data_IF_025001112626
#
_entry.id   IF_025001112626
#
_cell.length_a   1.000
_cell.length_b   1.000
_cell.length_c   1.000
_cell.angle_alpha   90.00
_cell.angle_beta   90.00
_cell.angle_gamma   90.00
#
_symmetry.space_group_name_H-M   'P 1'
#
loop_
_entity.id
_entity.type
_entity.pdbx_description
1 polymer ?
#
# COMPACT_ATOMS: atom_id res chain seq x y z
N UNK A 1 -16.30 -21.94 -9.58
CA UNK A 1 -15.22 -22.75 -9.49
C UNK A 1 -14.55 -22.32 -8.42
N UNK A 2 -13.99 -23.39 -7.83
CA UNK A 2 -13.12 -23.17 -6.19
C UNK A 2 -11.75 -22.96 -6.56
N UNK A 3 -11.11 -22.03 -5.86
CA UNK A 3 -9.91 -21.79 -6.46
C UNK A 3 -9.18 -21.69 -5.22
N UNK A 4 -8.01 -21.61 -5.11
CA UNK A 4 -6.96 -21.91 -3.89
C UNK A 4 -5.81 -20.84 -3.68
N UNK A 5 -5.49 -20.59 -2.70
CA UNK A 5 -4.17 -19.59 -2.11
C UNK A 5 -3.66 -20.17 -1.16
N UNK A 6 -2.15 -20.10 -1.87
CA UNK A 6 -1.05 -20.67 -0.76
C UNK A 6 -0.24 -19.35 -0.81
N UNK A 7 0.07 -19.06 0.56
CA UNK A 7 1.39 -17.99 0.59
C UNK A 7 2.51 -18.60 1.65
N UNK A 8 3.80 -18.49 1.05
CA UNK A 8 4.83 -19.14 2.12
C UNK A 8 5.20 -17.28 2.06
N UNK A 9 6.82 -17.17 3.08
CA UNK A 9 7.88 -16.45 3.38
C UNK A 9 9.12 -17.07 2.61
N UNK A 10 9.91 -16.09 1.88
CA UNK A 10 10.92 -16.97 1.32
C UNK A 10 11.74 -17.70 2.24
N UNK A 11 11.61 -17.04 3.66
CA UNK A 11 12.59 -18.06 4.72
C UNK A 11 11.49 -19.12 5.23
N UNK A 12 10.64 -19.31 4.98
CA UNK A 12 9.73 -20.14 5.52
C UNK A 12 10.17 -21.70 4.51
N UNK A 13 10.48 -23.21 4.80
CA UNK A 13 11.00 -23.96 3.95
C UNK A 13 9.95 -24.41 3.05
N UNK A 14 10.34 -24.99 2.04
CA UNK A 14 9.43 -25.44 0.78
C UNK A 14 8.40 -26.12 1.36
N UNK A 15 8.61 -26.87 2.75
CA UNK A 15 7.46 -27.59 3.62
C UNK A 15 6.13 -26.97 3.67
N UNK A 16 6.23 -25.69 4.39
CA UNK A 16 4.90 -25.15 4.51
C UNK A 16 3.96 -24.97 3.47
N UNK A 17 4.78 -24.68 2.21
CA UNK A 17 3.61 -24.52 1.17
C UNK A 17 3.55 -25.86 0.01
N UNK A 18 3.85 -26.65 0.86
CA UNK A 18 3.71 -27.59 -0.20
C UNK A 18 2.55 -28.79 0.79
N UNK A 19 2.39 -28.33 2.17
CA UNK A 19 1.87 -29.03 3.35
C UNK A 19 -0.02 -28.33 2.60
N UNK A 20 0.15 -26.33 2.77
CA UNK A 20 -0.88 -25.72 2.05
C UNK A 20 -1.42 -26.53 0.95
N UNK A 21 -0.76 -26.48 -0.39
CA UNK A 21 -1.07 -27.55 -1.25
C UNK A 21 -1.99 -29.12 -1.22
N UNK A 22 -1.30 -29.82 -0.23
CA UNK A 22 -1.88 -30.52 -0.14
C UNK A 22 -3.05 -30.17 0.22
N UNK A 23 -3.44 -29.43 1.53
CA UNK A 23 -4.92 -29.27 2.13
C UNK A 23 -6.17 -28.80 1.21
N UNK A 24 -5.28 -27.83 0.43
CA UNK A 24 -6.01 -27.38 -0.55
C UNK A 24 -7.09 -28.27 -1.73
N UNK A 25 -5.87 -29.57 -2.05
CA UNK A 25 -5.77 -30.11 -2.93
C UNK A 25 -7.40 -31.23 -2.45
N UNK A 26 -7.45 -31.19 -1.13
CA UNK A 26 -8.69 -31.98 -0.34
C UNK A 26 -10.14 -31.32 -0.73
N UNK A 27 -9.99 -29.93 -1.30
CA UNK A 27 -11.18 -28.97 -1.67
C UNK A 27 -11.77 -29.46 -3.06
N UNK A 28 -10.72 -30.40 -3.56
CA UNK A 28 -10.99 -30.72 -5.48
C UNK A 28 -10.36 -29.63 -6.16
N UNK A 29 -9.46 -28.62 -5.70
CA UNK A 29 -8.82 -27.83 -6.17
C UNK A 29 -7.52 -28.28 -7.02
N UNK A 30 -7.72 -27.89 -8.26
CA UNK A 30 -6.86 -28.54 -9.56
C UNK A 30 -5.70 -27.97 -9.23
N UNK A 31 -4.41 -27.95 -10.25
CA UNK A 31 -3.33 -27.09 -10.54
C UNK A 31 -3.52 -25.64 -11.27
N UNK A 32 -4.60 -25.39 -12.08
CA UNK A 32 -4.78 -24.61 -13.09
C UNK A 32 -5.81 -23.30 -12.04
N UNK A 33 -6.08 -24.09 -10.74
CA UNK A 33 -6.95 -23.32 -9.76
C UNK A 33 -6.32 -22.62 -8.81
N UNK A 34 -4.83 -23.20 -8.71
CA UNK A 34 -4.28 -23.04 -7.59
C UNK A 34 -3.07 -22.07 -7.79
N UNK A 35 -3.21 -20.53 -6.61
CA UNK A 35 -2.49 -19.92 -6.72
C UNK A 35 -1.72 -19.58 -5.75
N UNK A 36 0.13 -19.76 -5.38
CA UNK A 36 0.73 -19.79 -4.95
C UNK A 36 1.65 -18.61 -4.95
N UNK A 37 1.82 -17.86 -3.61
CA UNK A 37 2.73 -16.74 -3.43
C UNK A 37 3.67 -17.05 -2.75
N UNK A 38 5.09 -16.64 -2.57
CA UNK A 38 6.19 -16.17 -2.21
C UNK A 38 6.93 -15.37 -2.11
N UNK A 39 6.61 -14.96 -1.26
CA UNK A 39 6.82 -13.11 -0.22
C UNK A 39 8.35 -13.22 0.42
N UNK A 40 9.09 -12.32 -0.32
CA UNK A 40 10.48 -11.83 0.38
C UNK A 40 10.22 -10.15 1.02
N UNK A 41 10.75 -10.78 2.30
CA UNK A 41 10.35 -9.97 3.52
C UNK A 41 10.51 -8.12 2.89
N UNK A 42 10.53 -7.93 2.68
CA UNK A 42 10.67 -6.43 1.63
C UNK A 42 10.18 -6.07 0.32
N UNK A 43 9.36 -6.57 -0.55
CA UNK A 43 8.74 -6.42 -0.94
C UNK A 43 7.27 -6.89 -1.10
N UNK A 44 6.42 -6.28 -0.74
CA UNK A 44 4.99 -6.70 -0.95
C UNK A 44 4.14 -6.57 -2.38
N UNK A 45 4.33 -7.49 -3.10
CA UNK A 45 4.32 -7.60 -4.02
C UNK A 45 3.12 -8.88 -4.13
N UNK A 46 1.85 -9.09 -4.42
CA UNK A 46 1.25 -9.64 -4.20
C UNK A 46 0.47 -10.23 -5.35
N UNK A 47 1.16 -10.34 -6.31
CA UNK A 47 1.16 -10.66 -7.73
C UNK A 47 -0.24 -11.32 -7.96
N UNK A 48 0.01 -13.09 -7.28
CA UNK A 48 -0.75 -13.86 -7.03
C UNK A 48 -2.07 -14.33 -6.85
N UNK A 49 -2.04 -13.29 -5.49
CA UNK A 49 -3.27 -13.19 -4.73
C UNK A 49 -4.04 -11.84 -5.55
N UNK A 50 -3.98 -11.06 -6.51
CA UNK A 50 -4.42 -9.77 -7.67
C UNK A 50 -4.80 -10.71 -8.62
N UNK A 51 -4.04 -11.52 -9.24
CA UNK A 51 -4.56 -12.19 -10.09
C UNK A 51 -5.55 -13.24 -9.92
N UNK A 52 -5.62 -13.59 -8.71
CA UNK A 52 -6.98 -14.50 -8.26
C UNK A 52 -8.23 -13.65 -8.12
N UNK A 53 -8.30 -12.62 -7.09
CA UNK A 53 -9.40 -11.86 -7.15
C UNK A 53 -9.65 -11.66 -8.38
N UNK A 54 -8.42 -11.14 -9.41
CA UNK A 54 -9.01 -10.34 -10.73
C UNK A 54 -10.00 -11.55 -11.69
N UNK A 55 -10.03 -12.69 -11.29
CA UNK A 55 -10.09 -13.69 -12.04
C UNK A 55 -11.62 -14.47 -11.80
N UNK A 56 -12.00 -14.12 -10.23
CA UNK A 56 -13.10 -14.51 -9.35
C UNK A 56 -14.06 -14.05 -9.78
N UNK A 57 -15.27 -14.90 -10.27
CA UNK A 57 -16.76 -14.55 -10.56
C UNK A 57 -17.68 -14.90 -9.75
N UNK A 58 -19.21 -14.62 -10.04
CA UNK A 58 -19.83 -14.91 -8.96
C UNK A 58 -20.38 -16.05 -8.66
N UNK A 59 -20.46 -16.50 -7.77
CA UNK A 59 -20.83 -17.93 -7.15
C UNK A 59 -19.36 -18.59 -7.26
N UNK A 60 -18.23 -18.03 -7.28
CA UNK A 60 -16.61 -18.64 -7.18
C UNK A 60 -16.62 -18.66 -5.56
N UNK A 61 -16.12 -19.82 -5.42
CA UNK A 61 -15.13 -20.33 -3.83
C UNK A 61 -13.83 -20.01 -4.29
N UNK A 62 -13.42 -18.88 -2.71
CA UNK A 62 -11.78 -18.81 -2.64
C UNK A 62 -11.84 -19.43 -1.46
N UNK A 63 -10.30 -20.22 -1.11
CA UNK A 63 -10.08 -21.25 -0.29
C UNK A 63 -8.41 -20.89 -0.10
N UNK A 64 -8.24 -20.59 1.39
CA UNK A 64 -6.93 -20.70 1.89
C UNK A 64 -7.23 -21.25 3.41
N UNK A 65 -6.03 -21.84 3.32
CA UNK A 65 -5.89 -22.58 4.57
C UNK A 65 -5.77 -22.31 6.16
N UNK A 66 -5.76 -20.55 5.94
CA UNK A 66 -5.67 -19.78 7.18
C UNK A 66 -6.03 -18.31 6.81
N UNK A 67 -6.42 -17.80 7.78
CA UNK A 67 -6.80 -15.86 7.27
C UNK A 67 -5.55 -15.31 7.02
N UNK A 68 -4.33 -15.96 8.11
CA UNK A 68 -3.05 -15.18 7.78
C UNK A 68 -2.54 -15.06 6.07
N UNK A 69 -3.06 -16.45 5.96
CA UNK A 69 -2.28 -16.52 4.02
C UNK A 69 -2.88 -15.69 3.46
N UNK A 70 -4.18 -15.28 3.28
CA UNK A 70 -4.69 -14.12 2.82
C UNK A 70 -4.73 -12.68 2.70
N UNK A 71 -4.54 -12.56 4.16
CA UNK A 71 -4.28 -10.94 5.10
C UNK A 71 -3.39 -10.83 5.65
N UNK A 72 -2.48 -9.40 6.41
CA UNK A 72 -1.63 -9.52 6.93
C UNK A 72 -2.48 -8.34 8.01
N UNK A 73 -3.37 -7.85 8.06
CA UNK A 73 -4.09 -6.89 8.96
C UNK A 73 -5.51 -7.00 8.64
N UNK A 74 -6.32 -6.05 9.66
CA UNK A 74 -7.79 -6.51 9.96
C UNK A 74 -8.25 -5.59 8.82
N UNK A 75 -7.31 -4.62 8.53
CA UNK A 75 -8.04 -4.20 7.24
C UNK A 75 -8.40 -4.33 5.89
N UNK A 76 -7.23 -5.57 5.59
CA UNK A 76 -7.02 -6.55 4.31
C UNK A 76 -8.44 -7.55 4.78
N UNK A 77 -8.11 -7.62 5.67
CA UNK A 77 -9.53 -8.88 5.47
C UNK A 77 -10.70 -8.15 5.53
N UNK A 78 -11.26 -7.08 6.09
CA UNK A 78 -12.46 -6.41 5.47
C UNK A 78 -12.36 -6.13 4.19
N UNK A 79 -11.40 -5.56 3.52
CA UNK A 79 -11.37 -4.67 2.04
C UNK A 79 -11.68 -6.29 1.55
N UNK A 80 -10.64 -7.73 1.63
CA UNK A 80 -11.12 -9.06 1.34
C UNK A 80 -13.21 -9.55 1.36
N UNK A 81 -13.68 -9.12 2.66
CA UNK A 81 -14.52 -9.54 2.78
C UNK A 81 -15.49 -8.57 2.08
N UNK A 82 -15.36 -7.30 2.02
CA UNK A 82 -16.10 -6.19 1.01
C UNK A 82 -16.09 -6.96 -0.70
N UNK A 83 -15.09 -7.03 -0.89
CA UNK A 83 -14.56 -7.38 -2.00
C UNK A 83 -15.84 -9.07 -2.91
N UNK A 84 -15.86 -10.13 -1.78
CA UNK A 84 -16.18 -11.11 -1.61
C UNK A 84 -18.23 -10.72 -1.43
N UNK A 85 -18.53 -10.01 -0.70
CA UNK A 85 -20.04 -9.06 -0.74
C UNK A 85 -20.59 -9.01 -2.01
N UNK A 86 -18.80 -8.25 -2.49
CA UNK A 86 -19.59 -7.63 -4.35
C UNK A 86 -20.00 -8.38 -5.41
N UNK A 87 -18.63 -9.15 -5.42
CA UNK A 87 -18.67 -10.51 -5.98
C UNK A 87 -20.08 -11.27 -6.13
N UNK A 88 -20.13 -11.40 -5.02
CA UNK A 88 -21.17 -12.23 -4.52
C UNK A 88 -20.39 -13.79 -4.15
N UNK A 89 -19.41 -14.32 -3.77
CA UNK A 89 -18.38 -15.46 -3.98
C UNK A 89 -18.13 -16.04 -2.14
N UNK A 90 -17.77 -16.85 -2.13
CA UNK A 90 -18.17 -17.98 -0.89
C UNK A 90 -16.45 -17.99 -0.48
N UNK A 91 -16.14 -17.20 1.05
CA UNK A 91 -14.66 -17.62 1.00
C UNK A 91 -14.59 -19.30 2.25
N UNK A 92 -13.39 -19.58 2.45
CA UNK A 92 -13.26 -20.30 3.41
C UNK A 92 -11.74 -20.46 3.31
N UNK A 93 -10.92 -19.95 4.72
CA UNK A 93 -10.29 -19.31 5.05
C UNK A 93 -9.66 -20.45 6.68
N UNK A 94 -9.61 -21.59 6.90
CA UNK A 94 -9.33 -22.29 7.93
C UNK A 94 -10.70 -22.91 8.11
N UNK A 95 -10.87 -22.41 9.41
CA UNK A 95 -12.45 -22.60 9.97
C UNK A 95 -13.47 -21.21 9.80
N UNK A 96 -12.50 -20.06 9.36
CA UNK A 96 -13.72 -19.01 8.98
C UNK A 96 -14.36 -19.19 7.52
N UNK A 97 -15.46 -19.36 7.94
CA UNK A 97 -16.76 -19.83 6.55
C UNK A 97 -17.31 -18.55 6.00
N UNK A 98 -17.40 -17.72 5.06
CA UNK A 98 -17.90 -16.55 4.90
C UNK A 98 -18.75 -17.31 3.44
N UNK A 99 -20.26 -17.18 3.17
CA UNK A 99 -20.71 -17.53 2.00
C UNK A 99 -21.72 -16.22 1.60
N UNK A 100 -20.93 -15.34 0.57
CA UNK A 100 -21.37 -14.32 0.09
C UNK A 100 -22.35 -14.92 -1.38
N UNK A 101 -22.66 -16.03 -1.67
CA UNK A 101 -23.23 -16.10 -2.82
C UNK A 101 -24.53 -15.87 -2.57
N UNK A 102 -25.47 -15.98 -1.48
CA UNK A 102 -26.97 -16.28 -1.04
C UNK A 102 -27.22 -15.13 -0.12
N UNK A 103 -27.87 -14.58 0.54
CA UNK A 103 -28.42 -13.41 1.60
C UNK A 103 -27.44 -14.49 2.69
N UNK A 104 -26.81 -13.34 2.88
CA UNK A 104 -26.08 -13.12 4.78
C UNK A 104 -26.74 -13.60 5.84
N UNK A 105 -26.64 -14.10 6.40
CA UNK A 105 -27.18 -14.73 8.07
C UNK A 105 -26.77 -13.60 8.42
N UNK A 106 -27.98 -12.77 9.80
CA UNK A 106 -27.82 -11.66 10.32
C UNK A 106 -26.16 -11.96 11.10
N UNK A 107 -26.21 -13.18 11.58
CA UNK A 107 -25.52 -13.49 12.45
C UNK A 107 -23.75 -12.60 11.60
N UNK A 108 -23.69 -13.41 10.98
CA UNK A 108 -22.65 -13.03 9.59
C UNK A 108 -22.58 -12.02 9.17
N UNK A 109 -23.65 -10.74 8.55
CA UNK A 109 -23.70 -9.25 8.64
C UNK A 109 -23.18 -8.81 9.70
N UNK A 110 -24.02 -9.16 11.27
CA UNK A 110 -23.39 -7.93 11.85
C UNK A 110 -22.09 -8.32 12.03
N UNK A 111 -21.50 -9.72 12.42
CA UNK A 111 -19.70 -9.66 12.07
C UNK A 111 -19.29 -9.18 11.25
N UNK A 112 -19.65 -8.78 9.98
CA UNK A 112 -19.20 -7.94 9.11
C UNK A 112 -18.81 -6.31 9.01
N UNK A 113 -19.76 -5.92 9.77
CA UNK A 113 -19.89 -4.64 10.34
C UNK A 113 -19.30 -4.05 11.72
N UNK A 114 -19.17 -5.24 12.36
CA UNK A 114 -18.00 -5.21 13.80
C UNK A 114 -16.40 -5.11 13.12
N UNK A 115 -16.48 -6.09 12.45
CA UNK A 115 -14.92 -5.90 11.50
C UNK A 115 -14.64 -4.32 11.00
N UNK A 116 -15.46 -3.69 10.49
CA UNK A 116 -15.45 -2.67 9.50
C UNK A 116 -15.27 -1.44 10.82
N UNK A 117 -15.98 -1.61 11.56
CA UNK A 117 -15.78 -0.72 12.99
C UNK A 117 -14.56 -0.77 13.71
N UNK A 118 -13.97 -1.83 13.70
CA UNK A 118 -13.07 -1.92 14.13
C UNK A 118 -11.41 -1.73 13.26
N UNK A 119 -12.00 -2.13 11.86
CA UNK A 119 -10.69 -1.74 11.36
C UNK A 119 -10.78 0.30 11.15
N UNK A 120 -11.71 0.96 11.09
CA UNK A 120 -12.08 2.75 11.71
C UNK A 120 -11.31 3.11 12.40
N UNK A 121 -11.44 2.13 13.86
CA UNK A 121 -11.00 2.64 14.86
C UNK A 121 -9.17 1.95 15.11
N UNK A 122 -9.00 1.34 14.45
CA UNK A 122 -7.68 0.95 14.29
C UNK A 122 -6.55 2.49 13.79
N UNK A 123 -7.40 2.61 12.20
CA UNK A 123 -6.91 3.88 11.82
C UNK A 123 -7.26 4.98 12.69
N UNK A 124 -8.16 5.53 13.41
CA UNK A 124 -8.18 6.77 14.14
C UNK A 124 -7.21 6.61 15.24
N UNK A 125 -6.89 5.28 15.74
CA UNK A 125 -5.69 5.48 17.12
C UNK A 125 -4.25 5.21 16.56
N UNK A 126 -3.98 5.06 14.99
CA UNK A 126 -2.80 5.37 14.37
C UNK A 126 -2.69 7.18 13.83
N UNK A 127 -3.72 7.09 13.83
CA UNK A 127 -3.73 8.70 12.90
C UNK A 127 -3.25 9.19 14.58
N UNK A 128 -4.04 9.05 15.78
CA UNK A 128 -3.85 10.14 16.76
C UNK A 128 -2.30 10.34 17.49
N UNK A 129 -1.92 8.63 17.31
CA UNK A 129 -0.66 8.39 17.47
C UNK A 129 0.33 8.97 16.80
N UNK A 130 0.51 8.88 15.66
CA UNK A 130 1.19 9.91 14.57
C UNK A 130 0.98 11.58 14.81
N UNK A 131 -0.64 12.16 15.30
CA UNK A 131 -0.67 13.81 15.45
C UNK A 131 0.15 13.35 16.80
N UNK A 132 0.34 12.93 17.97
CA UNK A 132 0.90 13.20 19.34
C UNK A 132 2.39 12.76 19.26
N UNK A 133 2.88 12.32 18.17
CA UNK A 133 4.28 11.83 18.08
C UNK A 133 4.65 13.09 17.06
N UNK A 134 3.98 13.62 16.45
CA UNK A 134 4.28 15.14 15.29
C UNK A 134 4.38 16.09 16.37
N UNK A 135 3.43 16.68 17.51
CA UNK A 135 3.41 17.65 18.16
C UNK A 135 4.80 17.69 19.49
N UNK A 136 5.08 16.01 19.93
CA UNK A 136 6.34 15.84 20.63
C UNK A 136 7.41 16.00 20.03
N UNK A 137 7.71 16.03 18.47
CA UNK A 137 9.07 16.04 18.08
C UNK A 137 9.20 17.81 17.43
N UNK A 138 7.65 18.39 17.04
CA UNK A 138 8.08 19.96 17.89
C UNK A 138 8.20 20.60 19.03
N UNK A 139 7.44 20.19 19.77
CA UNK A 139 7.95 20.51 21.27
C UNK A 139 9.64 19.99 21.37
N UNK A 140 10.10 19.28 20.93
CA UNK A 140 11.34 19.05 20.71
C UNK A 140 12.57 19.74 19.93
N UNK A 141 11.70 20.89 19.16
CA UNK A 141 12.54 21.33 18.07
C UNK A 141 12.55 21.02 16.58
N UNK A 142 12.39 19.83 17.12
CA UNK A 142 12.50 19.06 15.07
C UNK A 142 11.79 19.76 14.36
N UNK A 143 11.97 19.70 13.07
CA UNK A 143 11.35 20.52 11.85
C UNK A 143 10.82 18.88 11.45
N UNK A 144 9.16 19.61 11.16
CA UNK A 144 8.86 18.16 10.68
C UNK A 144 8.10 18.89 9.14
N UNK A 145 8.03 17.75 8.32
CA UNK A 145 7.76 17.82 6.79
C UNK A 145 9.09 18.01 5.90
N UNK A 146 8.98 18.49 4.80
CA UNK A 146 9.97 18.61 3.94
C UNK A 146 10.85 19.80 4.25
N UNK A 147 11.94 19.29 3.97
CA UNK A 147 13.33 20.55 4.79
C UNK A 147 13.28 21.85 3.66
N UNK A 148 13.00 22.85 4.35
CA UNK A 148 13.46 24.30 3.78
C UNK A 148 14.71 24.62 2.95
N UNK A 149 14.30 25.08 1.32
CA UNK A 149 15.35 25.24 0.89
C UNK A 149 16.38 26.31 1.09
N UNK A 150 17.21 26.15 1.77
CA UNK A 150 18.42 27.66 1.79
C UNK A 150 19.29 27.93 0.85
N UNK A 151 19.99 29.02 0.59
CA UNK A 151 20.86 29.06 -0.17
C UNK A 151 21.71 28.19 -0.22
N UNK A 152 22.67 27.39 1.18
CA UNK A 152 23.42 26.27 0.93
C UNK A 152 23.26 25.26 0.57
N UNK A 153 21.93 24.90 0.48
CA UNK A 153 21.21 23.46 -0.38
C UNK A 153 20.76 24.01 -1.69
N UNK A 154 20.79 25.03 -2.58
CA UNK A 154 20.76 25.11 -4.01
C UNK A 154 21.54 24.51 -5.04
N UNK A 155 21.20 23.88 -5.96
CA UNK A 155 22.18 23.25 -6.82
C UNK A 155 23.34 24.21 -7.43
N UNK A 156 24.34 23.39 -7.44
CA UNK A 156 25.53 24.32 -8.02
C UNK A 156 25.34 24.60 -9.76
N UNK A 157 24.84 24.08 -10.64
CA UNK A 157 24.03 24.26 -11.72
C UNK A 157 23.33 25.84 -11.79
N UNK A 158 22.57 25.97 -10.19
CA UNK A 158 22.15 27.62 -10.34
C UNK A 158 22.99 28.75 -10.20
N UNK A 159 24.06 28.41 -9.65
CA UNK A 159 25.51 29.32 -9.09
C UNK A 159 26.10 29.85 -10.59
N UNK A 160 26.60 28.16 -11.32
CA UNK A 160 26.97 28.41 -12.52
C UNK A 160 26.17 29.73 -13.77
N UNK A 161 24.67 29.36 -13.58
CA UNK A 161 24.26 30.43 -14.58
C UNK A 161 23.79 31.60 -14.09
N UNK A 162 23.53 31.64 -12.87
CA UNK A 162 23.09 33.03 -11.82
C UNK A 162 23.67 34.24 -12.86
N UNK A 163 24.98 33.88 -12.61
CA UNK A 163 25.86 35.78 -12.62
C UNK A 163 25.09 36.19 -14.45
N UNK A 164 25.18 35.16 -15.51
CA UNK A 164 24.60 35.60 -16.87
C UNK A 164 22.82 36.48 -16.21
N UNK A 165 22.28 35.38 -15.63
CA UNK A 165 21.15 36.14 -15.08
C UNK A 165 21.11 37.66 -14.60
N UNK A 166 22.30 37.52 -13.82
CA UNK A 166 22.30 39.10 -13.07
C UNK A 166 22.73 40.63 -14.11
N UNK A 167 23.54 39.79 -14.72
CA UNK A 167 23.96 40.64 -15.72
C UNK A 167 22.91 41.08 -17.04
N UNK A 168 22.07 40.54 -16.57
CA UNK A 168 20.89 40.67 -17.88
C UNK A 168 20.70 39.82 -19.94
N UNK A 169 21.93 38.80 -19.20
CA UNK A 169 22.57 38.61 -20.61
C UNK A 169 21.49 37.11 -20.98
N UNK A 170 20.58 36.67 -20.26
CA UNK A 170 19.81 35.70 -20.14
C UNK A 170 18.31 36.22 -19.61
N UNK A 171 17.00 35.61 -19.77
CA UNK A 171 15.95 35.94 -18.67
C UNK A 171 15.33 35.00 -18.69
N UNK A 172 14.33 35.07 -17.12
CA UNK A 172 14.18 33.92 -16.45
C UNK A 172 13.56 32.45 -17.22
N UNK A 173 13.26 33.04 -18.33
CA UNK A 173 12.45 31.48 -18.70
C UNK A 173 13.73 30.36 -19.46
N UNK A 174 15.16 31.19 -20.40
CA UNK A 174 15.98 30.45 -20.73
C UNK A 174 17.02 30.09 -19.01
N UNK A 175 17.23 30.94 -18.08
CA UNK A 175 17.69 30.42 -16.87
C UNK A 175 17.13 29.32 -16.54
N UNK A 176 15.56 29.09 -16.39
CA UNK A 176 15.09 27.88 -16.09
C UNK A 176 15.23 26.67 -17.09
N UNK A 177 15.55 26.80 -18.39
CA UNK A 177 15.71 25.84 -19.37
C UNK A 177 17.06 25.23 -19.10
N UNK A 178 18.25 26.38 -18.95
CA UNK A 178 19.49 26.22 -18.69
C UNK A 178 20.26 25.35 -17.34
N UNK A 179 19.43 25.18 -16.40
CA UNK A 179 19.02 24.87 -15.05
C UNK A 179 18.35 23.44 -15.23
N UNK A 180 17.46 23.39 -15.49
CA UNK A 180 16.89 22.03 -16.15
C UNK A 180 15.86 22.15 -14.96
N UNK A 181 15.81 23.49 -14.54
CA UNK A 181 14.34 23.49 -13.09
C UNK A 181 12.89 23.95 -13.80
N UNK A 182 11.63 23.93 -13.30
CA UNK A 182 10.85 24.70 -13.81
C UNK A 182 11.11 25.96 -13.12
N UNK A 183 9.98 27.18 -14.35
CA UNK A 183 10.30 28.32 -13.71
C UNK A 183 9.75 28.79 -12.21
N UNK A 184 8.57 28.29 -11.77
CA UNK A 184 8.22 28.69 -10.17
C UNK A 184 9.64 28.60 -9.28
N UNK A 185 10.57 27.18 -9.71
CA UNK A 185 11.89 26.80 -9.02
C UNK A 185 12.93 27.81 -9.12
N UNK A 186 12.73 28.21 -10.37
CA UNK A 186 13.66 28.88 -10.63
C UNK A 186 13.96 30.87 -9.48
N UNK A 187 12.34 30.90 -9.42
CA UNK A 187 12.02 32.12 -9.39
C UNK A 187 12.32 32.29 -7.43
N UNK A 188 12.15 31.51 -7.16
CA UNK A 188 12.32 30.61 -5.52
C UNK A 188 13.82 30.55 -5.39
N UNK A 189 14.39 30.21 -6.06
CA UNK A 189 15.99 29.84 -6.15
C UNK A 189 16.19 31.28 -5.51
N UNK A 190 15.67 32.27 -7.05
CA UNK A 190 16.57 33.95 -7.27
C UNK A 190 16.19 34.36 -5.47
N UNK A 191 15.05 34.87 -5.17
CA UNK A 191 14.42 35.18 -4.10
C UNK A 191 15.36 35.07 -2.91
N UNK A 192 15.22 33.10 -2.62
CA UNK A 192 16.55 33.21 -1.63
C UNK A 192 18.20 33.91 -1.87
N UNK A 193 18.28 33.79 -2.75
CA UNK A 193 19.81 34.56 -3.34
C UNK A 193 19.73 35.98 -2.88
N UNK A 194 18.32 36.73 -3.26
CA UNK A 194 18.72 38.30 -2.96
C UNK A 194 17.82 38.08 -1.61
N UNK A 195 17.58 37.38 -0.77
CA UNK A 195 16.95 37.61 0.74
C UNK A 195 18.43 37.67 1.45
N UNK A 196 19.63 36.88 1.02
CA UNK A 196 21.42 36.63 2.10
C UNK A 196 21.89 37.52 0.89
N UNK A 197 21.83 38.38 0.47
CA UNK A 197 22.66 39.48 0.18
C UNK A 197 22.11 40.71 0.93
#
# INVERSE_FOLDING_TARGET
MIYGYARCSTNDKLQDINRQIRELKLFGISDTELFTEYESGTKINRTELTKLLNTLSRGDTLVATEVSRITRSTKQLCDILEFAKEKQIKLILGSFVVDCTSTLDPMTEGMLKMMGVFSELERNIISQRVKSGMQNAKAKGKSIGRPKTSYNTLPQIFFKHYPKFKTGLINKQEFSRLCGFSYPTIIKYIKIVEQEQ
#
